data_IF_736280987269
#
_entry.id   IF_736280987269
#
_cell.length_a   1.000
_cell.length_b   1.000
_cell.length_c   1.000
_cell.angle_alpha   90.00
_cell.angle_beta   90.00
_cell.angle_gamma   90.00
#
_symmetry.space_group_name_H-M   'P 1'
#
loop_
_entity.id
_entity.type
_entity.pdbx_description
1 polymer ?
#
# COMPACT_ATOMS: atom_id res chain seq x y z
N UNK A 1 7.40 4.96 3.23
CA UNK A 1 7.50 6.17 2.17
C UNK A 1 6.12 6.25 2.79
N UNK A 2 5.43 7.59 3.07
CA UNK A 2 4.60 8.37 2.93
C UNK A 2 3.79 9.46 2.24
N UNK A 3 2.53 9.88 2.29
CA UNK A 3 2.11 10.72 1.75
C UNK A 3 1.01 11.58 2.95
N UNK A 4 1.19 11.36 4.04
CA UNK A 4 0.23 11.55 4.97
C UNK A 4 -1.32 10.74 5.30
N UNK A 5 -1.84 10.48 4.34
CA UNK A 5 -3.01 9.50 3.68
C UNK A 5 -2.50 7.64 3.57
N UNK A 6 -1.34 7.24 3.72
CA UNK A 6 -1.00 6.38 3.51
C UNK A 6 0.57 6.00 3.39
N UNK A 7 1.09 4.66 4.23
CA UNK A 7 2.44 4.58 4.31
C UNK A 7 2.40 3.25 3.83
N UNK A 8 3.73 2.90 3.51
CA UNK A 8 4.64 1.87 2.72
C UNK A 8 5.58 1.45 3.52
N UNK A 9 5.58 0.37 3.96
CA UNK A 9 6.94 -0.10 4.63
C UNK A 9 7.61 -1.55 3.82
N UNK A 10 8.78 -1.37 3.28
CA UNK A 10 9.49 -2.54 3.19
C UNK A 10 10.70 -2.80 3.27
N UNK A 11 11.33 -3.98 3.84
CA UNK A 11 12.44 -4.51 4.55
C UNK A 11 12.86 -5.46 3.32
N UNK A 12 14.34 -4.99 3.60
CA UNK A 12 14.87 -6.22 2.49
C UNK A 12 16.62 -6.52 3.55
N UNK A 13 16.53 -8.24 3.27
CA UNK A 13 17.70 -8.69 4.45
C UNK A 13 18.64 -8.61 3.33
N UNK A 14 19.47 -7.56 3.03
CA UNK A 14 20.58 -7.02 2.75
C UNK A 14 22.06 -6.57 3.48
N UNK A 15 22.56 -7.21 3.36
CA UNK A 15 24.24 -6.59 4.42
C UNK A 15 24.34 -5.19 3.82
N UNK A 16 24.13 -4.10 4.09
CA UNK A 16 24.99 -2.95 4.34
C UNK A 16 26.21 -2.77 5.07
N UNK A 17 27.02 -1.70 4.20
CA UNK A 17 28.26 -1.87 5.01
C UNK A 17 27.87 -0.43 5.91
N UNK A 18 27.00 0.10 6.00
CA UNK A 18 26.44 1.78 6.63
C UNK A 18 25.15 1.93 7.00
N UNK A 19 25.15 2.13 8.44
CA UNK A 19 23.88 2.35 8.81
C UNK A 19 23.08 4.32 8.48
N UNK A 20 22.74 4.48 6.93
CA UNK A 20 22.23 5.67 6.80
C UNK A 20 20.79 5.75 7.11
N UNK A 21 20.01 6.82 7.34
CA UNK A 21 19.10 7.73 7.82
C UNK A 21 18.88 8.55 6.73
N UNK A 22 17.88 8.36 5.63
CA UNK A 22 17.83 9.47 4.69
C UNK A 22 16.21 9.76 4.07
N UNK A 23 15.74 11.18 4.00
CA UNK A 23 14.39 11.09 3.35
C UNK A 23 14.74 11.40 1.62
N UNK A 24 14.32 10.58 1.08
CA UNK A 24 14.50 10.66 -0.38
C UNK A 24 13.38 11.14 -0.90
N UNK A 25 13.48 12.33 -1.72
CA UNK A 25 12.47 12.43 -2.88
C UNK A 25 11.71 11.23 -3.37
N UNK A 26 10.41 10.93 -3.95
CA UNK A 26 9.65 10.04 -4.27
C UNK A 26 9.89 10.13 -5.76
N UNK A 27 10.03 11.57 -6.56
CA UNK A 27 10.15 11.96 -7.80
C UNK A 27 11.54 11.10 -8.29
N UNK A 28 12.42 11.51 -7.34
CA UNK A 28 14.07 10.71 -7.97
C UNK A 28 14.16 8.85 -7.92
N UNK A 29 13.20 8.83 -6.99
CA UNK A 29 12.95 7.22 -6.62
C UNK A 29 11.89 6.41 -8.45
N UNK A 30 10.94 7.70 -8.62
CA UNK A 30 10.26 7.31 -10.06
C UNK A 30 11.71 7.31 -11.13
N UNK A 31 12.57 8.14 -11.59
CA UNK A 31 13.40 8.74 -12.23
C UNK A 31 14.42 7.19 -12.22
N UNK A 32 15.05 6.96 -11.14
CA UNK A 32 15.80 5.62 -10.52
C UNK A 32 15.09 4.49 -11.61
N UNK A 33 13.70 4.47 -11.02
CA UNK A 33 12.76 2.84 -11.56
C UNK A 33 12.75 3.32 -12.96
N UNK A 34 12.54 4.43 -13.39
CA UNK A 34 12.39 4.59 -15.26
C UNK A 34 14.07 4.24 -15.99
N UNK A 35 15.16 4.57 -14.91
CA UNK A 35 16.30 4.17 -15.83
C UNK A 35 16.82 2.77 -15.74
N UNK A 36 15.62 2.33 -14.98
CA UNK A 36 16.42 0.51 -14.46
C UNK A 36 16.06 -0.22 -15.69
N UNK A 37 17.02 -0.94 -16.28
CA UNK A 37 16.86 -1.96 -17.51
C UNK A 37 16.98 -3.77 -16.76
N UNK A 38 16.31 -4.56 -17.71
CA UNK A 38 16.69 -6.02 -17.46
C UNK A 38 18.05 -6.43 -17.38
N UNK A 39 18.85 -5.43 -17.71
CA UNK A 39 20.26 -5.87 -18.32
C UNK A 39 21.02 -5.42 -16.77
N UNK A 40 20.60 -4.52 -15.78
CA UNK A 40 21.42 -4.35 -14.82
C UNK A 40 21.08 -5.18 -13.80
N UNK A 41 22.39 -5.42 -13.51
CA UNK A 41 22.78 -6.53 -11.95
C UNK A 41 22.26 -5.63 -10.96
N UNK A 42 23.40 -4.30 -10.89
CA UNK A 42 23.44 -3.81 -9.46
C UNK A 42 23.38 -2.46 -9.90
N UNK A 43 22.98 -1.54 -8.99
CA UNK A 43 22.59 -0.02 -8.33
C UNK A 43 23.12 0.59 -7.46
N UNK A 44 24.22 0.87 -7.48
CA UNK A 44 25.33 1.80 -6.35
C UNK A 44 24.81 2.99 -5.97
N UNK A 45 24.30 3.12 -4.52
CA UNK A 45 23.90 4.27 -3.90
C UNK A 45 24.85 4.78 -3.21
N UNK A 46 24.93 6.12 -3.29
CA UNK A 46 26.03 6.82 -2.35
C UNK A 46 25.36 8.15 -1.50
N UNK A 47 25.19 8.17 0.07
CA UNK A 47 24.71 9.52 -0.12
C UNK A 47 25.62 9.94 0.50
N UNK A 48 25.55 11.45 1.00
CA UNK A 48 26.26 12.48 1.42
C UNK A 48 25.62 12.81 2.15
N UNK A 49 25.42 14.05 3.09
CA UNK A 49 24.92 14.85 4.15
C UNK A 49 23.89 15.59 3.77
N UNK A 50 23.41 15.80 2.48
CA UNK A 50 22.41 16.55 1.83
C UNK A 50 21.58 15.77 0.11
N UNK A 51 22.72 15.07 -0.23
CA UNK A 51 22.87 14.41 -1.86
C UNK A 51 22.13 12.87 -1.26
N UNK A 52 21.58 12.17 -2.70
CA UNK A 52 22.10 10.77 -2.58
C UNK A 52 22.25 10.37 -3.95
N UNK A 53 23.11 9.84 -4.48
CA UNK A 53 23.36 9.94 -5.64
C UNK A 53 23.23 8.25 -5.87
N UNK A 54 22.38 7.80 -7.19
CA UNK A 54 22.13 6.56 -7.66
C UNK A 54 22.78 6.25 -9.19
N UNK A 55 23.78 5.24 -8.88
CA UNK A 55 24.47 5.29 -10.28
C UNK A 55 24.19 4.01 -11.12
N UNK A 56 23.91 3.98 -12.34
CA UNK A 56 22.79 2.65 -13.31
C UNK A 56 23.63 2.38 -14.14
N UNK A 57 25.02 1.76 -14.59
CA UNK A 57 25.65 1.74 -15.52
C UNK A 57 26.61 2.80 -15.88
N UNK A 58 25.95 3.40 -17.00
CA UNK A 58 26.34 4.98 -17.38
C UNK A 58 25.47 6.14 -16.85
N UNK A 59 24.34 5.56 -16.42
CA UNK A 59 23.45 6.65 -16.09
C UNK A 59 23.75 6.83 -14.38
N UNK A 60 24.08 8.43 -14.20
CA UNK A 60 24.05 9.08 -13.20
C UNK A 60 22.66 9.66 -12.56
N UNK A 61 21.76 9.72 -11.71
CA UNK A 61 20.99 10.42 -10.99
C UNK A 61 21.19 11.03 -9.49
N UNK A 62 21.03 12.02 -9.26
CA UNK A 62 21.50 12.93 -8.23
C UNK A 62 20.11 13.45 -7.91
N UNK A 63 20.19 13.44 -6.97
CA UNK A 63 18.83 14.49 -5.83
C UNK A 63 19.40 14.71 -4.38
N UNK A 64 18.68 16.18 -3.80
CA UNK A 64 18.69 16.63 -2.81
C UNK A 64 17.99 15.76 -1.80
N UNK A 65 18.86 15.52 -0.44
CA UNK A 65 17.91 14.84 0.34
C UNK A 65 16.51 15.60 1.28
N UNK A 66 15.75 15.34 1.59
CA UNK A 66 14.24 16.16 2.42
C UNK A 66 15.27 16.53 3.52
N UNK A 67 15.81 17.65 4.05
CA UNK A 67 15.84 18.12 5.59
C UNK A 67 14.83 17.91 6.39
N UNK A 68 15.00 17.23 7.31
CA UNK A 68 13.97 16.67 8.47
C UNK A 68 14.28 15.00 9.49
N UNK A 69 13.55 15.06 9.86
CA UNK A 69 12.74 13.39 10.56
C UNK A 69 11.91 12.83 10.05
N UNK A 70 12.13 11.51 9.62
CA UNK A 70 10.98 11.09 9.32
C UNK A 70 10.29 10.81 9.94
N UNK A 71 8.98 10.59 10.56
CA UNK A 71 7.91 10.34 11.48
C UNK A 71 7.79 9.37 11.76
N UNK A 72 7.96 9.24 13.45
CA UNK A 72 7.80 7.92 14.03
C UNK A 72 6.52 7.41 13.72
N UNK A 73 6.49 6.31 12.27
CA UNK A 73 5.20 5.84 11.80
C UNK A 73 4.85 4.62 12.96
N UNK A 74 6.26 3.86 12.96
CA UNK A 74 6.08 2.36 13.70
C UNK A 74 4.46 2.53 14.88
N UNK A 75 4.34 3.87 15.57
CA UNK A 75 3.12 4.08 16.54
C UNK A 75 2.22 3.87 15.73
N UNK A 76 1.62 4.48 14.15
CA UNK A 76 0.39 4.11 13.61
C UNK A 76 0.18 2.75 13.19
N UNK A 77 1.30 2.11 13.38
CA UNK A 77 0.87 0.35 12.79
C UNK A 77 -0.20 -0.05 13.86
N UNK A 78 -0.75 -0.27 14.03
CA UNK A 78 -1.56 -1.13 15.00
C UNK A 78 -0.79 -2.41 15.54
N UNK A 79 -0.72 -2.37 16.61
CA UNK A 79 -0.24 -3.85 17.44
C UNK A 79 -0.79 -5.43 17.00
N UNK A 80 -2.51 -4.56 17.03
CA UNK A 80 -3.24 -6.13 17.30
C UNK A 80 -4.70 -5.42 15.75
N UNK A 81 -4.58 -5.90 15.18
CA UNK A 81 -5.58 -5.94 14.02
C UNK A 81 -7.00 -6.48 14.75
N UNK A 82 -7.97 -5.60 14.43
CA UNK A 82 -9.32 -6.50 15.33
C UNK A 82 -9.95 -7.68 14.09
N UNK A 83 -9.82 -7.48 13.08
CA UNK A 83 -10.37 -8.26 12.18
C UNK A 83 -9.10 -8.31 11.10
N UNK A 84 -8.51 -9.63 11.21
CA UNK A 84 -7.55 -10.12 10.23
C UNK A 84 -8.43 -10.81 9.00
N UNK A 85 -8.10 -10.52 7.74
CA UNK A 85 -8.85 -11.12 6.43
C UNK A 85 -8.02 -11.59 5.71
N UNK A 86 -7.97 -13.18 5.34
CA UNK A 86 -6.92 -13.15 4.24
C UNK A 86 -7.81 -13.87 2.83
N UNK A 87 -7.19 -12.90 2.07
CA UNK A 87 -8.01 -13.83 1.02
C UNK A 87 -7.14 -13.45 -0.48
N UNK A 88 -7.35 -13.94 -1.74
CA UNK A 88 -6.66 -13.92 -2.95
C UNK A 88 -6.81 -12.58 -3.24
N UNK A 89 -5.09 -12.12 -4.07
CA UNK A 89 -4.89 -10.85 -4.62
C UNK A 89 -5.84 -10.55 -5.79
N UNK A 90 -5.67 -11.35 -5.87
CA UNK A 90 -6.33 -11.58 -7.79
C UNK A 90 -7.55 -10.70 -7.66
N UNK A 91 -8.45 -11.56 -6.91
CA UNK A 91 -10.02 -11.72 -7.03
C UNK A 91 -10.16 -10.06 -5.67
N UNK A 92 -9.36 -9.79 -5.21
CA UNK A 92 -9.54 -8.39 -4.60
C UNK A 92 -8.96 -7.47 -5.87
N UNK A 93 -7.82 -7.24 -6.16
CA UNK A 93 -7.92 -6.63 -6.95
C UNK A 93 -8.68 -6.13 -8.30
N UNK A 94 -9.56 -7.44 -9.18
CA UNK A 94 -10.43 -7.42 -9.71
C UNK A 94 -11.76 -6.52 -9.27
N UNK A 95 -12.06 -7.09 -8.18
CA UNK A 95 -13.64 -6.38 -7.65
C UNK A 95 -13.26 -4.71 -7.22
N UNK A 96 -11.85 -4.47 -6.65
CA UNK A 96 -11.57 -3.40 -6.76
C UNK A 96 -11.30 -2.39 -7.72
N UNK A 97 -11.05 -2.84 -8.67
CA UNK A 97 -11.02 -1.91 -10.19
C UNK A 97 -12.04 -1.92 -10.83
N UNK A 98 -13.54 -2.52 -10.61
CA UNK A 98 -14.32 -2.45 -10.88
C UNK A 98 -14.98 -1.40 -10.09
N UNK A 99 -15.59 -1.75 -8.35
CA UNK A 99 -15.89 -0.69 -7.72
C UNK A 99 -15.52 0.91 -8.23
N UNK A 100 -13.78 0.67 -8.31
CA UNK A 100 -13.04 2.18 -8.96
C UNK A 100 -13.83 3.23 -9.75
N UNK A 101 -14.26 2.44 -11.14
CA UNK A 101 -15.01 2.76 -12.06
C UNK A 101 -16.50 3.67 -11.91
N UNK A 102 -17.07 3.12 -10.29
CA UNK A 102 -18.33 3.58 -10.70
C UNK A 102 -18.08 5.34 -8.79
N UNK A 103 -16.41 4.76 -8.82
CA UNK A 103 -16.50 5.81 -7.20
C UNK A 103 -15.58 7.41 -7.86
N UNK A 104 -15.60 7.44 -8.92
CA UNK A 104 -14.92 8.63 -9.70
C UNK A 104 -15.73 9.94 -9.03
N UNK A 105 -17.10 9.77 -9.44
CA UNK A 105 -17.68 11.43 -8.91
C UNK A 105 -17.60 11.28 -7.36
N UNK A 106 -17.76 10.49 -6.40
CA UNK A 106 -17.35 10.25 -5.11
C UNK A 106 -15.81 10.59 -4.21
N UNK A 107 -14.99 10.91 -5.22
CA UNK A 107 -13.68 10.96 -4.71
C UNK A 107 -13.03 9.99 -4.54
N UNK A 108 -13.04 8.65 -5.08
CA UNK A 108 -12.61 7.27 -5.10
C UNK A 108 -13.18 6.45 -4.28
N UNK A 109 -14.22 6.89 -3.39
CA UNK A 109 -14.38 6.57 -2.37
C UNK A 109 -15.13 4.99 -2.33
N UNK A 110 -14.45 3.84 -2.05
CA UNK A 110 -15.57 2.47 -1.66
C UNK A 110 -15.32 2.12 -0.35
N UNK A 111 -16.88 1.09 -0.02
CA UNK A 111 -16.69 0.40 1.33
C UNK A 111 -16.49 -1.11 0.51
N UNK A 112 -15.29 -1.33 1.55
CA UNK A 112 -15.50 -2.88 1.84
C UNK A 112 -15.95 -3.26 3.42
N UNK A 113 -16.55 -4.37 3.38
CA UNK A 113 -16.91 -5.04 4.52
C UNK A 113 -16.87 -6.40 4.65
N UNK A 114 -16.38 -6.92 5.56
CA UNK A 114 -16.19 -8.42 5.95
C UNK A 114 -17.53 -8.91 6.83
N UNK A 115 -17.81 -10.30 5.98
CA UNK A 115 -19.01 -10.94 6.85
C UNK A 115 -18.63 -12.02 7.41
N UNK A 116 -18.33 -12.31 8.89
CA UNK A 116 -17.92 -13.87 9.41
C UNK A 116 -19.11 -15.04 9.01
N UNK A 117 -19.93 -14.36 9.36
CA UNK A 117 -20.91 -15.40 8.59
C UNK A 117 -20.94 -16.69 7.34
N UNK A 118 -20.81 -15.36 6.21
CA UNK A 118 -20.32 -16.34 5.04
C UNK A 118 -19.79 -16.10 4.51
N UNK A 119 -18.31 -15.57 5.34
CA UNK A 119 -17.19 -15.91 4.56
C UNK A 119 -16.47 -14.90 3.48
N UNK A 120 -17.16 -13.71 3.57
CA UNK A 120 -17.15 -13.38 1.96
C UNK A 120 -16.93 -11.56 2.49
N UNK A 121 -16.13 -11.29 1.89
CA UNK A 121 -15.42 -9.77 1.55
C UNK A 121 -16.32 -8.96 0.33
N UNK A 122 -16.89 -8.22 0.87
CA UNK A 122 -18.00 -7.30 -0.82
C UNK A 122 -17.17 -5.84 -0.44
N UNK A 123 -16.81 -5.43 -2.06
CA UNK A 123 -16.53 -4.22 -2.36
C UNK A 123 -17.38 -3.57 -3.01
N UNK A 124 -17.82 -2.01 -2.73
CA UNK A 124 -19.19 -1.76 -3.46
C UNK A 124 -18.95 -0.14 -3.43
N UNK A 125 -19.51 0.43 -4.13
CA UNK A 125 -19.48 2.03 -4.89
C UNK A 125 -21.13 2.33 -5.07
N UNK A 126 -21.13 3.53 -4.56
CA UNK A 126 -22.31 4.38 -5.05
C UNK A 126 -21.96 5.63 -6.17
N UNK A 127 -22.13 5.49 -6.97
CA UNK A 127 -22.09 6.58 -7.90
C UNK A 127 -23.79 7.84 -8.02
N UNK A 128 -24.11 8.99 -7.53
CA UNK A 128 -25.13 9.39 -8.16
C UNK A 128 -25.94 9.17 -9.51
N UNK A 129 -24.51 9.11 -10.48
CA UNK A 129 -24.88 8.96 -12.13
C UNK A 129 -25.16 7.97 -12.71
N UNK A 130 -24.04 6.81 -11.96
CA UNK A 130 -23.51 6.04 -12.77
C UNK A 130 -24.15 4.79 -11.64
N UNK A 131 -25.20 4.70 -11.20
CA UNK A 131 -25.87 3.56 -10.58
C UNK A 131 -24.44 2.96 -9.55
N UNK A 132 -24.96 2.07 -8.98
CA UNK A 132 -23.83 1.08 -7.51
C UNK A 132 -23.60 -0.31 -8.22
N UNK A 133 -22.44 -0.38 -7.49
CA UNK A 133 -21.52 -1.62 -7.91
C UNK A 133 -21.58 -2.28 -6.73
N UNK A 134 -21.97 -3.54 -6.40
CA UNK A 134 -21.72 -4.36 -5.61
C UNK A 134 -21.27 -5.80 -6.33
N UNK A 135 -19.64 -6.15 -5.48
CA UNK A 135 -19.29 -7.01 -5.90
C UNK A 135 -18.20 -8.27 -4.35
N UNK A 136 -18.67 -9.22 -4.40
CA UNK A 136 -17.82 -10.20 -3.48
C UNK A 136 -16.75 -11.23 -3.82
N UNK A 137 -16.29 -11.66 -2.79
CA UNK A 137 -15.11 -12.83 -2.93
C UNK A 137 -15.25 -13.35 -2.01
N UNK A 138 -14.76 -14.86 -1.85
CA UNK A 138 -14.31 -15.60 -0.45
C UNK A 138 -13.31 -15.35 -0.26
N UNK A 139 -13.26 -15.15 1.22
CA UNK A 139 -12.18 -14.81 2.29
C UNK A 139 -12.61 -15.52 3.73
N UNK A 140 -10.98 -15.57 3.73
CA UNK A 140 -10.96 -16.58 5.23
C UNK A 140 -11.46 -15.16 6.36
N UNK A 141 -12.29 -14.87 6.86
CA UNK A 141 -12.65 -13.97 7.63
C UNK A 141 -13.39 -14.43 9.38
N UNK A 142 -12.55 -13.91 10.69
CA UNK A 142 -12.99 -14.43 11.71
C UNK A 142 -13.38 -13.71 12.36
N UNK A 143 -13.70 -12.30 11.94
CA UNK A 143 -14.73 -11.37 12.75
C UNK A 143 -15.79 -10.18 11.63
N UNK A 144 -16.62 -9.42 11.72
CA UNK A 144 -17.40 -8.97 11.18
C UNK A 144 -16.72 -7.49 11.37
N UNK A 145 -15.95 -6.72 9.97
CA UNK A 145 -15.82 -5.01 10.05
C UNK A 145 -16.15 -4.58 8.47
N UNK A 146 -16.01 -3.48 8.96
CA UNK A 146 -16.67 -2.44 7.89
C UNK A 146 -14.89 -1.24 7.97
N UNK A 147 -15.06 -0.70 6.64
CA UNK A 147 -14.49 0.34 6.32
C UNK A 147 -14.43 1.08 4.83
N UNK A 148 -14.20 2.32 4.91
CA UNK A 148 -14.73 3.03 3.69
C UNK A 148 -12.76 3.69 3.29
N UNK A 149 -12.69 3.54 1.94
CA UNK A 149 -11.16 3.47 1.45
C UNK A 149 -10.81 4.24 0.36
N UNK A 150 -10.08 4.86 -0.04
CA UNK A 150 -9.96 5.73 -1.35
C UNK A 150 -9.56 4.40 -2.27
N UNK A 151 -10.07 4.35 -3.36
CA UNK A 151 -9.61 2.86 -4.19
C UNK A 151 -8.52 2.57 -4.85
N UNK A 152 -7.87 3.86 -5.40
CA UNK A 152 -6.74 4.38 -5.90
C UNK A 152 -5.48 3.97 -5.01
N UNK A 153 -5.92 4.26 -3.41
CA UNK A 153 -4.65 3.53 -2.69
C UNK A 153 -4.47 2.19 -2.37
N UNK A 154 -5.32 1.67 -2.20
CA UNK A 154 -6.09 0.16 -2.31
C UNK A 154 -5.49 -0.62 -3.12
N UNK A 155 -6.15 0.21 -4.37
CA UNK A 155 -4.84 -0.84 -6.04
C UNK A 155 -3.60 -0.35 -5.96
N UNK A 156 -3.24 0.49 -5.66
CA UNK A 156 -1.58 1.10 -5.47
C UNK A 156 -0.97 0.08 -4.24
N UNK A 157 -1.75 -0.27 -3.24
CA UNK A 157 -1.04 -0.87 -2.01
C UNK A 157 -1.53 -2.84 -2.54
N UNK A 158 -2.35 -2.90 -3.39
CA UNK A 158 -2.63 -4.55 -3.99
C UNK A 158 -1.47 -4.73 -5.07
N UNK A 159 -1.38 -3.88 -5.87
CA UNK A 159 -0.20 -4.15 -6.83
C UNK A 159 0.68 -4.60 -6.43
N UNK A 160 1.78 -3.89 -5.22
CA UNK A 160 3.05 -4.46 -4.81
C UNK A 160 2.78 -5.44 -4.27
N UNK A 161 1.89 -6.43 -3.53
CA UNK A 161 2.03 -7.33 -3.37
C UNK A 161 2.51 -8.43 -3.91
N UNK A 162 3.24 -9.25 -3.68
CA UNK A 162 4.15 -10.42 -4.43
C UNK A 162 3.23 -11.43 -4.18
N UNK A 163 2.92 -12.14 -3.44
CA UNK A 163 2.25 -13.16 -2.78
C UNK A 163 0.98 -13.29 -3.97
N UNK A 164 0.30 -14.62 -4.25
CA UNK A 164 -0.93 -14.92 -4.40
C UNK A 164 -1.95 -14.42 -3.68
N UNK A 165 -1.67 -14.43 -2.41
CA UNK A 165 -2.64 -14.36 -1.23
C UNK A 165 -2.09 -12.57 -0.31
N UNK A 166 -2.66 -12.36 0.62
CA UNK A 166 -2.71 -11.07 1.58
C UNK A 166 -3.60 -11.01 2.55
N UNK A 167 -2.88 -10.10 3.62
CA UNK A 167 -3.93 -9.97 4.71
C UNK A 167 -4.52 -8.62 4.86
N UNK A 168 -5.52 -8.25 5.13
CA UNK A 168 -6.31 -7.42 5.03
C UNK A 168 -7.35 -7.01 6.43
N UNK A 169 -6.51 -5.88 7.26
CA UNK A 169 -6.70 -6.02 8.24
C UNK A 169 -7.52 -4.48 8.79
N UNK A 170 -8.53 -4.69 9.24
CA UNK A 170 -9.35 -3.61 9.53
C UNK A 170 -9.66 -3.83 11.47
N UNK A 171 -8.96 -2.90 12.27
CA UNK A 171 -9.22 -2.15 13.49
C UNK A 171 -10.07 -1.41 14.17
N UNK A 172 -11.08 -1.25 12.88
CA UNK A 172 -12.18 -0.11 13.82
C UNK A 172 -12.46 0.84 12.12
N UNK A 173 -13.84 1.90 12.77
CA UNK A 173 -13.97 2.31 11.31
C UNK A 173 -13.31 3.90 10.77
N UNK A 174 -12.32 4.00 12.07
CA UNK A 174 -11.23 5.09 11.74
C UNK A 174 -9.83 4.63 12.22
N UNK A 175 -9.86 3.66 11.95
CA UNK A 175 -8.47 3.36 12.58
C UNK A 175 -7.92 2.52 11.27
N UNK A 176 -6.14 2.75 10.78
CA UNK A 176 -5.70 2.71 9.43
C UNK A 176 -6.32 1.33 9.51
N UNK A 177 -6.31 0.84 8.14
CA UNK A 177 -6.50 -0.20 7.42
C UNK A 177 -4.81 -1.01 7.34
N UNK A 178 -4.62 -2.14 7.53
CA UNK A 178 -3.10 -2.83 7.44
C UNK A 178 -3.20 -3.82 6.07
N UNK A 179 -2.36 -3.32 5.37
CA UNK A 179 -2.25 -4.71 4.66
C UNK A 179 -0.85 -5.28 4.32
N UNK A 180 -0.76 -6.75 4.13
CA UNK A 180 0.72 -7.00 4.01
C UNK A 180 0.45 -8.22 3.05
N UNK A 181 1.80 -8.84 3.05
CA UNK A 181 1.73 -10.05 2.03
C UNK A 181 1.09 -11.55 3.66
N UNK A 182 1.00 -12.51 2.62
CA UNK A 182 0.37 -13.62 3.46
C UNK A 182 1.33 -14.20 4.51
N UNK A 183 2.21 -14.52 4.23
CA UNK A 183 3.74 -15.69 4.92
C UNK A 183 4.88 -14.45 4.89
N UNK A 184 5.47 -13.74 4.09
CA UNK A 184 6.32 -12.84 4.37
C UNK A 184 6.27 -11.30 5.03
N UNK A 185 6.42 -11.39 6.40
CA UNK A 185 6.62 -9.93 6.97
C UNK A 185 7.57 -9.20 6.39
N UNK A 186 7.74 -8.71 5.03
CA UNK A 186 8.81 -8.16 4.60
C UNK A 186 7.96 -6.86 3.72
N UNK A 187 7.03 -6.86 3.38
CA UNK A 187 5.94 -5.79 3.53
C UNK A 187 4.95 -5.31 4.21
N UNK A 188 4.65 -4.19 4.42
CA UNK A 188 3.57 -3.41 5.52
C UNK A 188 2.98 -1.89 4.69
N UNK A 189 1.60 -2.45 4.50
CA UNK A 189 1.04 -1.12 3.93
C UNK A 189 0.14 -0.67 4.87
N UNK A 190 -0.33 0.92 4.82
CA UNK A 190 -1.44 1.31 5.74
C UNK A 190 -1.95 2.57 5.03
N UNK A 191 -3.56 2.56 5.06
CA UNK A 191 -4.11 3.12 4.44
C UNK A 191 -5.19 4.21 5.71
N UNK A 192 -5.37 4.72 5.97
CA UNK A 192 -6.27 6.49 6.47
C UNK A 192 -7.54 5.96 5.61
N UNK A 193 -8.35 4.97 6.92
CA UNK A 193 -10.08 5.45 6.20
C UNK A 193 -10.48 6.79 6.02
N UNK A 194 -11.57 6.74 4.82
CA UNK A 194 -12.27 8.09 4.51
C UNK A 194 -13.41 8.38 5.74
N UNK A 195 -13.71 9.70 6.06
CA UNK A 195 -14.46 9.79 7.27
C UNK A 195 -15.94 9.73 6.46
N UNK A 196 -16.78 9.07 7.01
CA UNK A 196 -18.40 8.71 6.01
C UNK A 196 -19.29 10.14 6.92
#
# INVERSE_FOLDING_TARGET
>A
ATDGYRLAERMFIEKVESDVKAIVPSSCLIDVLGAVSDNMNEIEIVFDNSQVRFRLGEIEITSKLIDGSFPDYRRLIPEKVGVDIKMSKVELLRIVKLAALFSRGVGGSIICEAKSSSQTFSVSSVANELGENASDLEADILADGKVILNSRYLIDAINVIEEENLTFGISGKLAPVVIRNEKSNNYTHIIMPLKS
#
